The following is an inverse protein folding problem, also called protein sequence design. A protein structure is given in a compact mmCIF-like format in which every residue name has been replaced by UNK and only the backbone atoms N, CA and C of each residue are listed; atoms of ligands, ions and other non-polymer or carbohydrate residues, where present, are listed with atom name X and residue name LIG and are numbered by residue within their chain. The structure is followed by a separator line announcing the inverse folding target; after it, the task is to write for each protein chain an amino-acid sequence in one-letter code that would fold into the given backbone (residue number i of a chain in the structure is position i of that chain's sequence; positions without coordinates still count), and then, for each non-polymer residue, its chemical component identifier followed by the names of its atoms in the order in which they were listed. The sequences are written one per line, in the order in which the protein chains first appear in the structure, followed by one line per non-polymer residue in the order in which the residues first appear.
data_IF_467578987275
#
_entry.id   IF_467578987275
#
_cell.length_a   1.000
_cell.length_b   1.000
_cell.length_c   1.000
_cell.angle_alpha   90.00
_cell.angle_beta   90.00
_cell.angle_gamma   90.00
#
_symmetry.space_group_name_H-M   'P 1'
#
loop_
_entity.id
_entity.type
_entity.pdbx_description
1 polymer ?
#
# COMPACT_ATOMS: atom_id res chain seq x y z
N UNK A 1 -25.70 -18.81 -37.68
CA UNK A 1 -24.65 -20.33 -37.13
C UNK A 1 -23.45 -19.46 -36.32
N UNK A 2 -23.35 -19.80 -35.04
CA UNK A 2 -24.18 -20.72 -34.48
C UNK A 2 -24.01 -20.30 -32.74
N UNK A 3 -24.80 -20.44 -31.91
CA UNK A 3 -25.28 -19.90 -30.42
C UNK A 3 -24.36 -20.69 -29.86
N UNK A 4 -24.33 -19.89 -28.43
CA UNK A 4 -24.19 -20.09 -27.22
C UNK A 4 -23.02 -20.61 -26.59
N UNK A 5 -22.27 -20.35 -25.69
CA UNK A 5 -21.72 -20.69 -24.29
C UNK A 5 -22.01 -19.42 -23.35
N UNK A 6 -22.69 -19.22 -22.21
CA UNK A 6 -23.06 -18.85 -21.37
C UNK A 6 -22.35 -19.25 -19.95
N UNK A 7 -21.60 -18.32 -19.26
CA UNK A 7 -21.54 -18.38 -17.77
C UNK A 7 -20.60 -19.58 -17.08
N UNK A 8 -19.32 -19.49 -17.14
CA UNK A 8 -18.89 -20.02 -16.12
C UNK A 8 -18.19 -19.32 -15.02
N UNK A 9 -19.63 -18.44 -14.13
CA UNK A 9 -19.35 -18.02 -12.93
C UNK A 9 -19.08 -19.46 -12.01
N UNK A 10 -18.56 -18.81 -10.47
CA UNK A 10 -18.58 -19.84 -9.56
C UNK A 10 -17.74 -21.26 -9.78
N UNK A 11 -16.40 -21.27 -9.52
CA UNK A 11 -15.48 -22.19 -8.40
C UNK A 11 -13.94 -21.82 -8.17
N UNK A 12 -13.59 -20.77 -7.38
CA UNK A 12 -12.07 -20.77 -6.68
C UNK A 12 -12.49 -19.90 -5.51
N UNK A 13 -13.58 -20.38 -4.64
CA UNK A 13 -13.78 -19.57 -3.07
C UNK A 13 -13.79 -21.11 -2.53
N UNK A 14 -11.96 -21.81 -2.21
CA UNK A 14 -11.91 -22.82 -1.19
C UNK A 14 -10.34 -23.31 -1.15
N UNK A 15 -9.78 -22.06 -1.49
CA UNK A 15 -8.73 -22.37 -1.17
C UNK A 15 -7.48 -21.30 0.09
N UNK A 16 -8.39 -21.15 0.87
CA UNK A 16 -7.69 -20.39 2.17
C UNK A 16 -8.00 -20.40 3.60
N UNK A 17 -8.16 -22.26 4.05
CA UNK A 17 -8.01 -22.54 5.24
C UNK A 17 -7.23 -23.99 5.49
N UNK A 18 -6.41 -24.60 4.78
CA UNK A 18 -5.88 -25.59 4.91
C UNK A 18 -4.01 -25.82 5.28
N UNK A 19 -3.39 -24.88 5.74
CA UNK A 19 -1.96 -25.21 6.06
C UNK A 19 -1.39 -24.77 7.26
N UNK A 20 -2.80 -25.02 8.33
CA UNK A 20 -2.76 -24.45 9.45
C UNK A 20 -2.76 -25.41 10.54
N UNK A 21 -3.28 -27.25 10.50
CA UNK A 21 -3.89 -27.88 10.86
C UNK A 21 -2.84 -29.63 10.99
N UNK A 22 -1.36 -29.09 11.37
CA UNK A 22 -0.46 -30.48 10.76
C UNK A 22 0.58 -30.81 11.87
N UNK A 23 0.04 -29.72 13.18
CA UNK A 23 0.47 -29.91 14.57
C UNK A 23 -0.42 -30.13 15.42
N UNK A 24 -1.88 -30.94 15.22
CA UNK A 24 -2.53 -31.28 16.56
C UNK A 24 -3.07 -32.66 16.53
N UNK A 25 -2.40 -33.72 17.08
CA UNK A 25 -2.75 -34.73 17.68
C UNK A 25 -3.10 -34.94 18.70
N UNK A 26 -4.66 -35.03 19.16
CA UNK A 26 -4.85 -35.69 20.67
C UNK A 26 -4.91 -36.90 20.64
N UNK A 27 -4.33 -37.72 21.42
CA UNK A 27 -4.80 -38.81 21.83
C UNK A 27 -4.12 -39.02 23.28
N UNK A 28 -4.76 -38.87 24.07
CA UNK A 28 -4.29 -39.33 25.50
C UNK A 28 -4.09 -40.48 26.11
N UNK A 29 -2.64 -40.81 25.69
CA UNK A 29 -1.72 -41.96 26.59
C UNK A 29 -1.74 -41.53 28.02
N UNK A 30 -2.08 -42.07 28.83
CA UNK A 30 -1.99 -42.28 30.71
C UNK A 30 -0.23 -41.68 30.62
N UNK A 31 -0.33 -40.92 30.82
CA UNK A 31 1.42 -40.35 31.17
C UNK A 31 1.43 -41.48 32.41
N UNK A 32 2.59 -42.15 32.23
CA UNK A 32 3.24 -42.65 33.42
C UNK A 32 3.52 -42.00 34.23
N UNK A 33 3.36 -41.78 35.20
CA UNK A 33 3.67 -41.04 36.31
C UNK A 33 5.39 -41.31 36.42
N UNK A 34 6.21 -40.23 35.96
CA UNK A 34 7.65 -40.44 36.15
C UNK A 34 7.26 -39.81 37.24
N UNK A 35 7.29 -40.41 38.38
CA UNK A 35 7.65 -39.73 39.93
C UNK A 35 9.27 -39.39 39.94
N UNK A 36 9.26 -37.98 39.07
CA UNK A 36 10.60 -36.63 39.43
C UNK A 36 10.85 -37.13 41.28
N UNK A 37 11.66 -37.94 41.52
CA UNK A 37 12.10 -37.59 42.70
C UNK A 37 12.41 -36.26 42.74
N UNK A 38 12.44 -35.78 43.80
CA UNK A 38 12.79 -34.55 44.21
C UNK A 38 14.50 -34.38 43.97
N UNK A 39 15.09 -34.05 42.86
CA UNK A 39 16.87 -33.92 42.64
C UNK A 39 17.07 -32.65 44.19
N UNK A 40 17.13 -32.79 45.28
CA UNK A 40 17.59 -31.50 45.77
C UNK A 40 18.43 -31.25 44.77
N UNK A 41 18.63 -29.57 44.26
CA UNK A 41 19.15 -28.82 43.68
C UNK A 41 20.25 -27.56 44.43
N UNK A 42 21.27 -29.28 44.90
CA UNK A 42 22.23 -28.90 45.36
C UNK A 42 22.89 -27.90 44.27
N UNK A 43 22.45 -26.27 44.49
CA UNK A 43 23.06 -25.22 44.11
C UNK A 43 24.57 -25.56 43.74
N UNK A 44 25.09 -25.96 42.77
CA UNK A 44 26.69 -26.11 42.56
C UNK A 44 27.17 -24.33 42.70
N UNK A 45 28.41 -24.52 43.45
CA UNK A 45 28.60 -22.78 43.54
C UNK A 45 28.77 -22.25 41.99
N UNK A 46 28.12 -20.58 41.89
CA UNK A 46 28.63 -20.68 40.56
C UNK A 46 29.97 -20.05 40.36
N UNK A 47 30.38 -21.05 39.24
CA UNK A 47 31.89 -21.23 39.04
C UNK A 47 32.28 -19.87 37.96
N UNK A 48 31.58 -18.56 38.34
CA UNK A 48 32.05 -17.49 37.77
C UNK A 48 32.62 -16.62 39.09
N UNK A 49 33.80 -15.84 38.90
CA UNK A 49 34.53 -15.07 39.21
C UNK A 49 33.48 -13.64 39.54
N UNK A 50 34.20 -13.09 40.33
CA UNK A 50 33.22 -12.29 40.24
C UNK A 50 33.60 -10.91 38.84
N UNK A 51 34.91 -10.87 38.52
CA UNK A 51 35.40 -9.81 37.35
C UNK A 51 34.48 -10.47 36.23
N UNK A 52 34.47 -11.83 35.87
CA UNK A 52 33.31 -12.03 35.07
C UNK A 52 32.01 -11.74 35.32
N UNK A 53 31.52 -11.90 36.65
CA UNK A 53 30.13 -11.31 36.56
C UNK A 53 30.27 -9.69 36.06
N UNK A 54 30.64 -9.16 36.84
CA UNK A 54 31.14 -7.52 36.34
C UNK A 54 31.08 -7.26 35.17
N UNK A 55 32.26 -8.48 33.91
CA UNK A 55 32.52 -8.03 32.37
C UNK A 55 31.19 -8.22 31.71
N UNK A 56 30.19 -9.05 31.93
CA UNK A 56 28.75 -10.23 31.88
C UNK A 56 27.91 -8.67 32.06
N UNK A 57 27.85 -8.38 32.97
CA UNK A 57 26.84 -7.23 33.52
C UNK A 57 27.19 -5.71 32.71
N UNK A 58 28.45 -5.65 32.21
CA UNK A 58 28.75 -4.64 31.32
C UNK A 58 28.33 -4.33 29.90
N UNK A 59 28.73 -5.98 29.59
CA UNK A 59 28.30 -6.12 27.99
C UNK A 59 26.78 -6.37 27.84
N UNK A 60 25.83 -6.91 28.59
CA UNK A 60 24.69 -6.66 28.86
C UNK A 60 24.03 -5.37 28.60
N UNK A 61 24.69 -4.68 29.08
CA UNK A 61 24.04 -2.76 29.63
C UNK A 61 24.69 -2.62 28.36
N UNK A 62 25.42 -2.66 27.75
CA UNK A 62 25.66 -2.13 26.20
C UNK A 62 24.70 -2.65 25.15
N UNK A 63 24.69 -3.74 25.15
CA UNK A 63 23.80 -4.37 24.72
C UNK A 63 22.33 -3.75 24.97
N UNK A 64 21.54 -3.46 25.48
CA UNK A 64 20.10 -3.25 25.94
C UNK A 64 20.40 -1.54 26.06
N UNK A 65 21.51 -1.07 25.75
CA UNK A 65 21.74 0.07 25.39
C UNK A 65 21.35 0.84 24.02
N UNK A 66 22.30 -0.49 23.28
CA UNK A 66 21.86 -0.44 21.73
C UNK A 66 21.20 -0.60 21.48
N UNK A 67 20.21 -2.10 21.74
CA UNK A 67 19.05 -2.35 21.35
C UNK A 67 17.50 -1.12 21.33
N UNK A 68 18.57 -0.10 23.00
CA UNK A 68 16.87 0.70 22.99
C UNK A 68 17.51 1.91 21.86
N UNK A 69 18.38 1.86 21.65
CA UNK A 69 18.75 3.03 20.34
C UNK A 69 18.34 2.37 19.27
N UNK A 70 18.65 1.73 18.54
CA UNK A 70 17.84 1.21 17.32
C UNK A 70 16.16 0.83 17.66
N UNK A 71 16.13 0.33 18.49
CA UNK A 71 14.53 0.43 19.06
C UNK A 71 13.91 1.99 18.22
N UNK A 72 14.28 2.93 18.92
CA UNK A 72 13.80 4.39 18.88
C UNK A 72 14.48 4.63 17.17
N UNK A 73 15.24 4.50 16.83
CA UNK A 73 15.43 5.05 15.79
C UNK A 73 14.13 4.19 14.53
N UNK A 74 14.39 3.18 14.67
CA UNK A 74 13.14 1.81 13.72
C UNK A 74 12.18 2.69 14.06
N UNK A 75 11.37 3.45 15.11
CA UNK A 75 10.29 3.65 15.80
C UNK A 75 9.96 4.77 15.10
N UNK A 76 11.17 5.73 14.77
CA UNK A 76 10.87 6.89 14.22
C UNK A 76 10.89 7.00 12.13
N UNK A 77 11.93 5.90 12.16
CA UNK A 77 11.65 5.61 10.54
C UNK A 77 10.28 5.09 10.23
N UNK A 78 9.80 4.11 10.76
CA UNK A 78 8.39 3.56 10.93
C UNK A 78 7.40 4.68 10.30
N UNK A 79 7.67 5.78 11.45
CA UNK A 79 6.72 6.85 11.80
C UNK A 79 6.54 7.83 10.96
N UNK A 80 7.91 8.26 10.74
CA UNK A 80 8.27 9.05 9.35
C UNK A 80 7.65 8.89 7.63
N UNK A 81 8.12 7.26 7.76
CA UNK A 81 7.05 6.40 6.01
C UNK A 81 6.03 6.77 5.99
N UNK A 82 5.11 6.39 7.59
CA UNK A 82 4.13 6.07 8.04
C UNK A 82 3.35 7.64 7.42
N UNK A 83 4.31 8.60 7.83
CA UNK A 83 3.24 10.26 7.35
C UNK A 83 3.77 10.42 5.93
N UNK A 84 4.54 10.06 5.75
CA UNK A 84 5.25 10.22 4.16
C UNK A 84 3.88 9.42 2.96
N UNK A 85 3.28 8.37 3.51
CA UNK A 85 2.41 7.85 2.39
C UNK A 85 1.16 8.49 2.97
N UNK A 86 1.08 9.12 3.61
CA UNK A 86 -0.23 9.56 4.05
C UNK A 86 -0.47 10.98 2.94
N UNK A 87 0.61 11.60 3.43
CA UNK A 87 0.78 12.96 2.63
C UNK A 87 0.91 12.71 1.30
N UNK A 88 1.39 11.97 0.55
CA UNK A 88 1.49 11.14 -0.81
C UNK A 88 0.06 10.59 -1.38
N UNK A 89 -0.77 10.19 -0.53
CA UNK A 89 -1.97 9.80 -0.64
C UNK A 89 -2.86 11.14 -1.03
N UNK A 90 -2.59 11.61 -0.18
CA UNK A 90 -3.27 13.58 0.33
C UNK A 90 -3.24 14.08 -1.23
N UNK A 91 -1.93 14.21 -1.69
CA UNK A 91 -1.25 15.10 -2.69
C UNK A 91 -2.03 14.42 -3.81
N UNK A 92 -1.66 13.30 -4.07
CA UNK A 92 -2.83 12.42 -5.55
C UNK A 92 -3.98 12.77 -5.46
N UNK A 93 -4.61 12.80 -4.50
CA UNK A 93 -5.89 12.89 -4.19
C UNK A 93 -6.60 14.39 -4.87
N UNK A 94 -5.54 15.08 -4.04
CA UNK A 94 -6.13 16.20 -4.54
C UNK A 94 -5.68 16.90 -6.22
N UNK A 95 -4.54 16.46 -6.75
CA UNK A 95 -4.15 16.28 -7.39
C UNK A 95 -5.11 15.65 -8.92
N UNK A 96 -5.50 14.73 -8.37
CA UNK A 96 -6.81 14.09 -9.48
C UNK A 96 -8.12 14.73 -9.07
N UNK A 97 -8.43 15.52 -8.15
CA UNK A 97 -9.42 16.48 -8.58
C UNK A 97 -9.46 17.54 -9.18
N UNK A 98 -8.10 18.55 -8.72
CA UNK A 98 -8.23 19.62 -9.48
C UNK A 98 -8.18 19.32 -11.54
N UNK A 99 -7.24 17.85 -12.00
CA UNK A 99 -7.03 17.61 -12.74
C UNK A 99 -8.79 17.30 -13.34
N UNK A 100 -9.11 16.36 -12.82
CA UNK A 100 -10.46 16.63 -13.30
C UNK A 100 -11.56 17.47 -13.33
N UNK A 101 -11.28 18.29 -12.51
CA UNK A 101 -12.22 20.04 -12.75
C UNK A 101 -11.98 20.41 -13.60
N UNK A 102 -10.66 21.00 -14.22
CA UNK A 102 -9.90 21.36 -15.51
C UNK A 102 -10.13 20.85 -16.09
N UNK A 103 -10.19 19.72 -16.55
CA UNK A 103 -10.90 18.80 -17.84
C UNK A 103 -12.48 19.22 -17.95
N UNK A 104 -13.13 19.46 -16.89
CA UNK A 104 -14.82 19.63 -16.70
C UNK A 104 -14.78 21.08 -17.12
N UNK A 105 -13.77 22.03 -16.80
CA UNK A 105 -13.16 23.17 -17.10
C UNK A 105 -13.66 23.52 -18.70
N UNK A 106 -12.18 22.74 -19.31
CA UNK A 106 -11.92 22.23 -20.57
C UNK A 106 -13.27 22.25 -21.33
N UNK A 107 -13.86 21.20 -21.16
CA UNK A 107 -14.89 20.47 -21.89
C UNK A 107 -16.21 20.99 -21.88
N UNK A 108 -16.43 22.09 -21.09
CA UNK A 108 -17.52 23.20 -20.90
C UNK A 108 -17.53 24.44 -21.69
N UNK A 109 -15.96 25.07 -21.99
CA UNK A 109 -15.57 26.14 -22.78
C UNK A 109 -14.92 25.57 -24.54
N UNK A 110 -14.89 24.04 -24.06
CA UNK A 110 -14.76 23.74 -25.64
C UNK A 110 -16.41 23.40 -26.55
N UNK A 111 -17.37 23.11 -25.41
CA UNK A 111 -18.89 23.20 -25.83
C UNK A 111 -19.36 24.51 -26.53
N UNK A 112 -19.21 25.57 -25.47
CA UNK A 112 -19.77 26.62 -26.32
C UNK A 112 -18.95 27.49 -27.34
N UNK A 113 -17.79 27.35 -27.65
CA UNK A 113 -17.13 27.27 -28.54
C UNK A 113 -17.33 26.56 -29.85
N UNK A 114 -17.59 25.51 -29.56
CA UNK A 114 -18.62 24.39 -30.31
C UNK A 114 -19.38 24.67 -31.17
N UNK A 115 -20.61 25.38 -30.52
CA UNK A 115 -22.09 26.13 -30.42
C UNK A 115 -21.59 27.12 -31.53
N UNK A 116 -20.60 27.98 -30.75
CA UNK A 116 -20.48 29.39 -31.45
C UNK A 116 -20.08 29.12 -33.18
N UNK A 117 -18.66 28.04 -33.19
CA UNK A 117 -18.67 27.85 -34.62
C UNK A 117 -19.66 27.18 -35.31
N UNK A 118 -20.76 26.18 -34.78
CA UNK A 118 -21.31 25.86 -35.47
C UNK A 118 -22.51 26.43 -36.51
N UNK A 119 -22.69 28.20 -35.54
CA UNK A 119 -23.63 29.05 -35.77
C UNK A 119 -22.99 29.79 -36.86
N UNK A 120 -21.20 29.89 -36.18
CA UNK A 120 -20.30 30.68 -37.86
C UNK A 120 -20.58 29.97 -39.10
N UNK A 121 -20.34 29.01 -38.65
CA UNK A 121 -20.86 28.14 -40.28
C UNK A 121 -21.75 27.83 -41.20
N UNK A 122 -22.92 28.07 -40.09
CA UNK A 122 -24.14 28.21 -41.07
C UNK A 122 -24.34 29.51 -41.43
N UNK A 123 -23.75 30.65 -40.36
CA UNK A 123 -23.87 31.94 -41.27
C UNK A 123 -23.65 32.24 -42.56
N UNK A 124 -22.31 31.54 -42.41
CA UNK A 124 -21.44 31.56 -43.66
C UNK A 124 -21.66 31.16 -44.67
N UNK A 125 -22.84 29.60 -44.30
CA UNK A 125 -23.55 28.98 -45.85
C UNK A 125 -24.66 29.77 -46.14
N UNK A 126 -25.00 30.53 -45.17
CA UNK A 126 -26.28 31.34 -45.42
C UNK A 126 -25.31 32.32 -46.27
N UNK A 127 -24.38 32.61 -46.45
CA UNK A 127 -23.93 33.85 -47.60
C UNK A 127 -23.47 35.08 -46.54
N UNK A 128 -23.62 35.21 -45.31
CA UNK A 128 -22.82 36.14 -44.21
C UNK A 128 -21.39 36.41 -44.60
N UNK A 129 -20.87 36.42 -45.41
CA UNK A 129 -19.39 36.56 -45.69
C UNK A 129 -18.49 36.95 -44.68
N UNK A 130 -18.98 37.72 -43.70
CA UNK A 130 -18.32 38.63 -42.41
C UNK A 130 -17.95 36.79 -41.03
N UNK A 131 -19.06 36.24 -41.42
CA UNK A 131 -18.74 35.02 -40.20
C UNK A 131 -18.07 33.78 -40.50
N UNK A 132 -17.59 34.08 -42.00
CA UNK A 132 -16.48 32.71 -42.83
C UNK A 132 -15.42 32.78 -41.80
N UNK A 133 -14.77 31.47 -41.87
CA UNK A 133 -13.30 31.38 -41.14
C UNK A 133 -12.23 31.75 -42.28
N UNK A 134 -11.67 32.96 -41.71
CA UNK A 134 -10.02 33.61 -42.98
C UNK A 134 -9.78 32.19 -43.30
N UNK A 135 -9.25 32.50 -44.66
CA UNK A 135 -8.14 31.98 -45.67
C UNK A 135 -6.89 31.64 -44.45
N UNK A 136 -6.66 30.47 -44.52
CA UNK A 136 -5.52 29.56 -43.92
C UNK A 136 -4.29 30.31 -44.50
N UNK A 137 -3.09 31.20 -43.74
CA UNK A 137 -1.79 31.39 -44.26
C UNK A 137 -1.58 30.67 -45.29
N UNK A 138 -0.74 31.26 -46.64
CA UNK A 138 -0.11 30.72 -47.41
C UNK A 138 1.32 30.25 -47.26
N UNK A 139 2.00 29.58 -46.84
CA UNK A 139 3.38 29.30 -46.38
C UNK A 139 4.42 29.98 -47.53
N UNK A 140 5.41 30.85 -47.13
CA UNK A 140 5.90 30.73 -47.90
C UNK A 140 7.09 29.74 -49.10
N UNK A 141 7.43 30.74 -50.18
CA UNK A 141 8.17 29.32 -51.02
C UNK A 141 9.72 28.97 -50.68
#
# INVERSE_FOLDING_TARGET
MTRMIWAASAAFALISSAQAMAWQTPEAAPAAARTVAPVAEETAPDGTTPEERANTARLNAEQAARASTDNTIYTQEVSAAQQQIAHDQQVYAEETAAYEAEKARVAAMSAEERMKWEADVAACKAGDTTRCAPQAPVPPK
#
